data_IF_335765057856
#
_entry.id   IF_335765057856
#
_cell.length_a   1.000
_cell.length_b   1.000
_cell.length_c   1.000
_cell.angle_alpha   90.00
_cell.angle_beta   90.00
_cell.angle_gamma   90.00
#
_symmetry.space_group_name_H-M   'P 1'
#
loop_
_entity.id
_entity.type
_entity.pdbx_description
1 polymer ?
#
# COMPACT_ATOMS: atom_id res chain seq x y z
N UNK A 1 -34.84 5.76 60.82
CA UNK A 1 -34.18 4.75 61.20
C UNK A 1 -32.50 5.11 61.71
N UNK A 2 -32.15 5.00 62.76
CA UNK A 2 -30.33 5.40 63.02
C UNK A 2 -29.41 4.85 62.18
N UNK A 3 -28.49 5.91 62.43
CA UNK A 3 -27.61 5.35 62.61
C UNK A 3 -26.27 6.45 62.02
N UNK A 4 -25.88 7.30 63.00
CA UNK A 4 -24.52 7.33 63.99
C UNK A 4 -23.24 6.93 63.21
N UNK A 5 -22.21 8.67 63.20
CA UNK A 5 -20.72 7.86 62.50
C UNK A 5 -20.16 9.60 62.81
N UNK A 6 -20.47 10.50 63.68
CA UNK A 6 -19.53 11.79 64.17
C UNK A 6 -17.71 11.49 64.23
N UNK A 7 -17.36 12.81 64.71
CA UNK A 7 -16.52 13.51 63.84
C UNK A 7 -15.06 14.09 63.52
N UNK A 8 -14.57 14.71 62.65
CA UNK A 8 -13.68 16.21 62.76
C UNK A 8 -12.20 16.04 63.37
N UNK A 9 -11.41 16.02 62.62
CA UNK A 9 -10.21 16.92 62.39
C UNK A 9 -9.66 16.57 63.17
N UNK A 10 -8.08 17.19 62.55
CA UNK A 10 -7.28 18.55 62.67
C UNK A 10 -6.35 18.59 61.97
N UNK A 11 -6.34 19.70 60.97
CA UNK A 11 -4.82 20.52 60.21
C UNK A 11 -4.11 20.92 60.60
N UNK A 12 -3.03 21.03 60.04
CA UNK A 12 -1.63 22.30 60.75
C UNK A 12 -0.65 21.79 60.02
N UNK A 13 -0.30 22.37 58.55
CA UNK A 13 -0.03 23.46 58.40
C UNK A 13 1.38 23.89 59.00
N UNK A 14 2.77 24.07 57.83
CA UNK A 14 4.19 24.57 58.07
C UNK A 14 5.27 24.31 57.21
N UNK A 15 5.22 25.11 56.41
CA UNK A 15 6.85 25.10 55.58
C UNK A 15 8.10 25.69 56.44
N UNK A 16 9.46 25.47 56.49
CA UNK A 16 10.03 25.60 56.73
C UNK A 16 11.67 24.80 56.91
N UNK A 17 12.50 24.95 56.09
CA UNK A 17 14.06 24.94 56.12
C UNK A 17 14.76 23.64 56.33
N UNK A 18 15.37 23.87 54.79
CA UNK A 18 16.64 23.45 54.40
C UNK A 18 17.27 23.69 55.25
N UNK A 19 18.73 22.87 55.42
CA UNK A 19 20.08 22.37 56.05
C UNK A 19 20.17 22.87 57.55
N UNK A 20 20.65 21.45 57.90
CA UNK A 20 21.81 21.83 58.68
C UNK A 20 22.60 20.51 59.07
N UNK A 21 22.84 18.97 58.74
CA UNK A 21 23.81 18.13 58.86
C UNK A 21 24.48 17.53 57.15
N UNK A 22 25.51 18.55 57.32
CA UNK A 22 26.64 17.94 57.01
C UNK A 22 27.69 17.52 58.43
N UNK A 23 28.49 16.13 57.76
CA UNK A 23 29.03 15.75 58.90
C UNK A 23 28.69 14.84 60.26
N UNK A 24 29.03 14.06 60.32
CA UNK A 24 29.74 12.61 60.80
C UNK A 24 30.62 11.89 60.11
N UNK A 25 31.90 12.23 60.78
CA UNK A 25 33.08 11.75 59.79
C UNK A 25 33.31 11.07 60.50
N UNK A 26 34.25 9.52 60.24
CA UNK A 26 35.28 8.72 60.72
C UNK A 26 34.25 7.92 61.42
N UNK A 27 34.76 7.03 60.41
CA UNK A 27 34.93 5.07 61.17
C UNK A 27 36.04 4.16 60.01
N UNK A 28 37.30 4.15 59.94
CA UNK A 28 37.95 2.91 59.77
C UNK A 28 38.71 3.37 58.12
N UNK A 29 39.64 4.07 57.96
CA UNK A 29 40.62 3.81 57.14
C UNK A 29 41.27 2.63 57.30
N UNK A 30 41.03 2.21 55.83
CA UNK A 30 42.05 1.46 54.99
C UNK A 30 42.42 1.45 53.68
N UNK A 31 43.40 2.19 53.61
CA UNK A 31 44.17 2.40 52.41
C UNK A 31 43.70 2.56 51.04
N UNK A 32 43.92 3.98 51.09
CA UNK A 32 44.07 4.50 49.65
C UNK A 32 45.33 4.50 49.49
N UNK A 33 46.12 3.71 48.85
CA UNK A 33 47.03 3.22 48.11
C UNK A 33 47.11 1.83 47.36
N UNK A 34 47.01 2.20 45.81
CA UNK A 34 46.77 0.79 44.64
C UNK A 34 45.42 1.20 44.23
N UNK A 35 44.92 2.14 43.54
CA UNK A 35 43.65 1.89 42.47
C UNK A 35 43.95 2.52 41.20
N UNK A 36 45.58 2.45 40.92
CA UNK A 36 45.82 2.22 39.35
C UNK A 36 46.16 1.09 38.22
N UNK A 37 45.80 -0.18 38.97
CA UNK A 37 46.12 -1.07 38.28
C UNK A 37 44.37 -1.75 37.79
N UNK A 38 43.44 -1.58 39.06
CA UNK A 38 42.35 -2.05 38.37
C UNK A 38 41.65 -1.20 37.63
N UNK A 39 41.65 -0.05 37.81
CA UNK A 39 41.54 1.34 36.95
C UNK A 39 41.76 1.03 35.05
N UNK A 40 43.04 0.75 35.50
CA UNK A 40 43.68 0.51 34.19
C UNK A 40 43.15 -0.74 33.09
N UNK A 41 43.22 -1.94 34.02
CA UNK A 41 42.43 -3.23 33.33
C UNK A 41 40.83 -2.79 33.26
N UNK A 42 40.19 -2.22 33.80
CA UNK A 42 38.79 -1.90 33.49
C UNK A 42 38.61 -1.37 32.53
N UNK A 43 39.95 -0.03 32.35
CA UNK A 43 39.69 0.81 30.34
C UNK A 43 39.99 -0.25 29.92
N UNK A 44 41.31 -1.34 29.93
CA UNK A 44 41.55 -2.15 28.91
C UNK A 44 41.19 -2.78 27.92
N UNK A 45 39.99 -3.56 29.00
CA UNK A 45 38.68 -4.71 28.93
C UNK A 45 37.67 -3.54 28.05
N UNK A 46 37.30 -2.80 28.74
CA UNK A 46 35.96 -1.62 28.32
C UNK A 46 36.55 -1.50 26.37
N UNK A 47 37.95 -1.10 26.67
CA UNK A 47 38.78 -0.50 25.06
C UNK A 47 38.45 -2.33 23.91
N UNK A 48 38.53 -3.18 24.61
CA UNK A 48 38.45 -4.31 23.91
C UNK A 48 37.32 -4.36 23.61
N UNK A 49 36.30 -4.43 24.31
CA UNK A 49 34.99 -4.89 24.05
C UNK A 49 34.29 -3.92 22.93
N UNK A 50 34.87 -2.52 23.15
CA UNK A 50 34.42 -1.35 22.04
C UNK A 50 34.63 -1.68 20.70
N UNK A 51 36.23 -2.57 20.74
CA UNK A 51 36.89 -2.99 19.80
C UNK A 51 36.36 -3.78 18.98
N UNK A 52 35.63 -5.05 19.68
CA UNK A 52 35.37 -6.09 19.55
C UNK A 52 33.70 -5.68 18.56
N UNK A 53 32.79 -4.83 19.44
CA UNK A 53 31.59 -4.38 18.50
C UNK A 53 31.44 -3.38 17.85
N UNK A 54 32.88 -2.94 17.59
CA UNK A 54 33.30 -1.83 16.07
C UNK A 54 33.39 -3.12 15.02
N UNK A 55 34.21 -4.07 15.28
CA UNK A 55 34.44 -4.94 14.35
C UNK A 55 33.12 -5.53 14.08
N UNK A 56 32.79 -6.24 14.60
CA UNK A 56 31.04 -7.00 14.36
C UNK A 56 30.43 -5.54 13.49
N UNK A 57 30.07 -4.81 14.31
CA UNK A 57 29.55 -3.40 13.03
C UNK A 57 30.10 -3.49 12.03
N UNK A 58 31.15 -3.33 11.80
CA UNK A 58 32.00 -3.39 10.26
C UNK A 58 31.60 -4.67 9.79
N UNK A 59 31.92 -6.04 9.84
CA UNK A 59 31.51 -7.07 9.30
C UNK A 59 29.89 -7.08 8.90
N UNK A 60 29.01 -7.11 10.10
CA UNK A 60 27.61 -6.74 9.58
C UNK A 60 27.27 -5.88 8.37
N UNK A 61 27.89 -4.88 8.27
CA UNK A 61 27.26 -3.49 7.62
C UNK A 61 27.81 -4.17 6.25
N UNK A 62 29.51 -4.71 6.18
CA UNK A 62 29.45 -5.27 5.05
C UNK A 62 29.20 -6.16 4.19
N UNK A 63 28.96 -7.39 5.29
CA UNK A 63 27.29 -8.22 4.83
C UNK A 63 26.00 -7.54 4.21
N UNK A 64 26.08 -6.51 4.58
CA UNK A 64 24.55 -5.61 4.06
C UNK A 64 24.84 -5.52 2.63
N UNK A 65 25.91 -4.35 2.72
CA UNK A 65 26.41 -3.35 1.02
C UNK A 65 27.19 -5.02 0.44
N UNK A 66 27.67 -5.61 0.84
CA UNK A 66 27.34 -6.74 -0.63
C UNK A 66 26.88 -8.36 -0.15
N UNK A 67 26.05 -8.11 -0.34
CA UNK A 67 24.59 -9.17 -0.12
C UNK A 67 24.46 -9.28 -2.01
N UNK A 68 24.35 -10.60 -2.13
CA UNK A 68 24.22 -11.35 -3.28
C UNK A 68 22.93 -11.76 -3.58
N UNK A 69 22.03 -11.25 -2.56
CA UNK A 69 20.54 -11.88 -2.40
C UNK A 69 19.85 -12.86 -1.57
N UNK A 70 21.21 -13.10 -0.78
CA UNK A 70 21.31 -13.80 0.80
C UNK A 70 20.16 -13.65 1.81
N UNK A 71 20.10 -12.49 1.97
CA UNK A 71 19.48 -11.81 3.13
C UNK A 71 18.13 -10.92 3.01
N UNK A 72 16.86 -10.97 3.20
CA UNK A 72 16.21 -10.50 2.92
C UNK A 72 16.06 -9.07 3.36
N UNK A 73 15.02 -7.79 3.00
CA UNK A 73 15.05 -6.74 2.82
C UNK A 73 14.83 -6.49 4.32
N UNK A 74 14.13 -7.27 5.36
CA UNK A 74 13.64 -6.77 6.69
C UNK A 74 14.70 -7.20 7.70
N UNK A 75 15.85 -8.66 7.13
CA UNK A 75 16.93 -9.06 7.25
C UNK A 75 18.42 -7.73 7.71
N UNK A 76 18.16 -7.50 6.75
CA UNK A 76 19.29 -6.18 6.44
C UNK A 76 18.77 -5.25 7.30
N UNK A 77 17.56 -4.94 7.40
CA UNK A 77 17.00 -3.49 7.95
C UNK A 77 17.17 -3.58 9.67
N UNK A 78 17.00 -5.29 10.33
CA UNK A 78 17.31 -5.18 11.22
C UNK A 78 18.36 -5.12 12.02
N UNK A 79 19.67 -5.74 11.19
CA UNK A 79 20.97 -5.59 11.00
C UNK A 79 21.50 -4.25 11.39
N UNK A 80 20.99 -3.40 10.28
CA UNK A 80 21.38 -1.61 10.43
C UNK A 80 20.90 -1.18 11.65
N UNK A 81 19.44 -1.18 11.92
CA UNK A 81 18.93 -0.60 13.26
C UNK A 81 19.47 -1.47 14.33
N UNK A 82 19.98 -2.83 14.33
CA UNK A 82 20.73 -3.13 15.63
C UNK A 82 22.44 -2.28 15.93
N UNK A 83 22.79 -2.18 15.01
CA UNK A 83 23.86 -1.84 14.46
C UNK A 83 24.07 -0.01 15.26
N UNK A 84 22.89 0.71 15.03
CA UNK A 84 22.89 2.23 14.84
C UNK A 84 22.49 2.60 16.43
N UNK A 85 21.76 1.37 16.95
CA UNK A 85 21.13 1.29 18.38
C UNK A 85 22.95 1.52 19.53
N UNK A 86 23.46 0.40 18.58
CA UNK A 86 25.22 0.79 19.51
C UNK A 86 25.96 1.70 19.62
N UNK A 87 25.15 2.82 18.99
CA UNK A 87 26.00 4.45 19.01
C UNK A 87 27.48 4.53 18.99
N UNK A 88 28.08 3.78 18.14
CA UNK A 88 29.33 3.88 18.42
C UNK A 88 29.81 4.85 17.30
N UNK A 89 31.05 5.44 17.56
CA UNK A 89 31.63 6.56 17.06
C UNK A 89 32.50 6.90 16.15
N UNK A 90 32.97 5.57 15.57
CA UNK A 90 34.01 5.18 15.00
C UNK A 90 33.84 5.72 13.36
N UNK A 91 34.77 6.33 12.96
CA UNK A 91 34.02 7.21 11.78
C UNK A 91 33.75 5.90 10.35
N UNK A 92 34.49 5.28 10.13
CA UNK A 92 34.53 4.56 9.06
C UNK A 92 32.90 3.54 9.36
N UNK A 93 32.36 2.93 10.61
CA UNK A 93 31.16 2.52 11.25
C UNK A 93 30.26 3.73 10.65
N UNK A 94 30.45 4.93 10.57
CA UNK A 94 29.95 5.43 10.40
C UNK A 94 29.06 5.92 8.84
N UNK A 95 30.36 5.82 7.60
CA UNK A 95 30.36 5.88 6.99
C UNK A 95 29.84 4.60 6.00
N UNK A 96 30.57 3.15 6.46
CA UNK A 96 29.56 1.90 5.91
C UNK A 96 27.82 2.32 6.49
N UNK A 97 27.35 2.74 7.44
CA UNK A 97 26.07 2.79 7.44
C UNK A 97 25.60 3.77 6.92
N UNK A 98 25.91 4.67 6.04
CA UNK A 98 25.61 5.22 5.51
C UNK A 98 25.21 4.53 4.02
N UNK A 99 26.42 4.27 3.51
CA UNK A 99 26.78 3.40 2.14
C UNK A 99 25.85 2.00 2.30
N UNK A 100 25.36 1.36 3.82
CA UNK A 100 24.21 0.46 4.30
C UNK A 100 22.61 1.18 3.80
N UNK A 101 22.57 2.51 4.26
CA UNK A 101 20.92 2.79 3.69
C UNK A 101 20.53 3.09 2.98
N UNK A 102 21.70 3.60 1.97
CA UNK A 102 21.65 3.92 0.15
C UNK A 102 21.69 2.77 -0.27
N UNK A 103 22.22 1.61 -0.44
CA UNK A 103 21.89 0.07 -0.23
C UNK A 103 20.16 -0.06 -0.47
N UNK A 104 20.05 -0.15 0.72
CA UNK A 104 18.66 -0.29 1.74
C UNK A 104 17.44 0.39 0.88
N UNK A 105 17.85 1.65 0.85
CA UNK A 105 16.34 2.67 0.38
C UNK A 105 16.67 2.28 -1.28
N UNK A 106 17.77 1.92 -1.94
CA UNK A 106 17.50 1.42 -3.54
C UNK A 106 16.56 0.04 -3.88
N UNK A 107 17.48 -0.66 -2.95
CA UNK A 107 16.58 -2.11 -2.52
C UNK A 107 14.41 -1.96 -1.91
N UNK A 108 14.48 -1.51 -1.37
CA UNK A 108 13.32 -1.23 -0.75
C UNK A 108 12.33 0.15 -2.32
N UNK A 109 13.21 1.12 -2.72
CA UNK A 109 12.37 1.63 -3.95
C UNK A 109 12.72 0.42 -4.96
N UNK A 110 13.22 -0.03 -5.31
CA UNK A 110 12.99 -1.53 -6.54
C UNK A 110 11.67 -2.48 -6.14
N UNK A 111 11.81 -2.70 -4.88
CA UNK A 111 10.84 -3.89 -4.40
C UNK A 111 9.75 -3.08 -4.64
N UNK A 112 9.27 -1.73 -4.16
CA UNK A 112 8.00 -0.79 -4.22
C UNK A 112 7.34 -1.14 -5.71
N UNK A 113 8.55 -0.52 -6.52
CA UNK A 113 7.97 -0.33 -7.94
C UNK A 113 7.90 -1.79 -8.39
N UNK A 114 8.39 -2.97 -8.36
CA UNK A 114 7.37 -4.17 -8.89
C UNK A 114 6.72 -4.45 -8.26
N UNK A 115 6.30 -4.29 -7.06
CA UNK A 115 4.98 -4.96 -6.57
C UNK A 115 3.79 -3.34 -7.01
N UNK A 116 4.21 -2.51 -6.98
CA UNK A 116 3.16 -1.27 -7.88
C UNK A 116 2.89 -2.00 -9.27
N UNK A 117 4.19 -1.69 -9.92
CA UNK A 117 3.84 -2.69 -11.80
C UNK A 117 3.23 -3.88 -11.79
N UNK A 118 3.45 -4.58 -10.26
CA UNK A 118 2.75 -5.93 -10.67
C UNK A 118 0.92 -6.21 -9.87
N UNK A 119 0.70 -5.02 -8.87
CA UNK A 119 -1.02 -4.25 -8.92
C UNK A 119 -0.82 -3.97 -10.03
N UNK A 120 -0.76 -2.92 -11.02
CA UNK A 120 -0.88 -2.52 -11.89
C UNK A 120 -1.82 -3.35 -13.17
N UNK A 121 -0.11 -4.27 -13.42
CA UNK A 121 -0.69 -5.47 -14.37
C UNK A 121 -1.83 -6.29 -14.10
N UNK A 122 -1.96 -6.67 -12.77
CA UNK A 122 -2.64 -7.30 -12.21
C UNK A 122 -4.36 -6.84 -12.62
N UNK A 123 -4.38 -5.35 -11.92
CA UNK A 123 -5.58 -4.77 -12.52
C UNK A 123 -5.91 -4.60 -13.84
N UNK A 124 -4.80 -4.24 -14.84
CA UNK A 124 -5.16 -4.45 -16.09
C UNK A 124 -5.60 -5.58 -16.50
N UNK A 125 -5.22 -6.87 -16.41
CA UNK A 125 -5.87 -7.89 -16.68
C UNK A 125 -7.17 -8.21 -16.00
N UNK A 126 -7.05 -7.91 -14.74
CA UNK A 126 -8.44 -8.26 -13.98
C UNK A 126 -9.55 -7.74 -14.96
N UNK A 127 -9.34 -6.26 -15.56
CA UNK A 127 -9.99 -5.22 -16.22
C UNK A 127 -10.11 -6.16 -17.80
N UNK A 128 -9.53 -6.24 -18.60
CA UNK A 128 -9.20 -7.04 -19.76
C UNK A 128 -9.69 -8.16 -19.53
N UNK A 129 -9.81 -9.28 -18.64
CA UNK A 129 -10.61 -10.25 -18.24
C UNK A 129 -12.61 -10.46 -17.93
N UNK A 130 -12.71 -9.24 -17.15
CA UNK A 130 -13.49 -8.90 -16.67
C UNK A 130 -14.46 -8.38 -18.52
N UNK A 131 -13.67 -7.31 -19.36
CA UNK A 131 -14.19 -7.18 -20.88
C UNK A 131 -14.69 -7.72 -21.62
N UNK A 132 -13.51 -9.18 -21.34
CA UNK A 132 -13.46 -10.53 -22.22
C UNK A 132 -14.66 -11.02 -21.65
N UNK A 133 -15.02 -11.64 -20.57
CA UNK A 133 -16.29 -11.97 -20.36
C UNK A 133 -17.73 -11.37 -19.96
N UNK A 134 -17.22 -10.33 -20.18
CA UNK A 134 -18.83 -9.30 -20.72
C UNK A 134 -18.91 -8.87 -19.14
N UNK A 135 -18.62 -9.11 -18.26
CA UNK A 135 -18.62 -8.49 -16.50
C UNK A 135 -20.07 -8.54 -16.31
N UNK A 136 -20.77 -7.36 -15.41
CA UNK A 136 -21.97 -7.44 -15.24
C UNK A 136 -22.90 -7.01 -15.92
N UNK A 137 -22.48 -6.70 -17.81
CA UNK A 137 -22.78 -6.54 -18.93
C UNK A 137 -22.93 -7.57 -19.59
N UNK A 138 -22.93 -9.26 -18.97
CA UNK A 138 -22.84 -10.30 -20.21
C UNK A 138 -24.25 -10.57 -21.21
N UNK A 139 -25.48 -9.85 -20.06
CA UNK A 139 -26.39 -10.42 -20.97
C UNK A 139 -26.81 -9.44 -21.72
N UNK A 140 -26.57 -8.24 -21.52
CA UNK A 140 -26.83 -7.43 -22.73
C UNK A 140 -25.77 -7.60 -24.10
N UNK A 141 -24.39 -7.65 -23.61
CA UNK A 141 -23.53 -8.86 -24.88
C UNK A 141 -23.74 -9.45 -25.43
N UNK A 142 -24.23 -10.18 -24.75
CA UNK A 142 -25.14 -11.80 -25.48
C UNK A 142 -26.05 -11.40 -26.40
N UNK A 143 -27.14 -10.41 -25.80
CA UNK A 143 -28.54 -9.74 -26.79
C UNK A 143 -27.85 -9.53 -28.25
N UNK A 144 -26.90 -8.94 -27.99
CA UNK A 144 -25.92 -7.77 -28.82
C UNK A 144 -25.17 -8.27 -30.33
N UNK A 145 -24.87 -9.85 -29.84
CA UNK A 145 -23.87 -11.22 -30.01
C UNK A 145 -24.95 -11.86 -30.99
N UNK A 146 -26.00 -12.15 -30.21
CA UNK A 146 -27.38 -12.72 -30.93
C UNK A 146 -27.93 -11.77 -32.17
N UNK A 147 -28.31 -10.69 -31.80
CA UNK A 147 -28.62 -10.06 -32.81
C UNK A 147 -27.81 -10.40 -34.21
N UNK A 148 -26.16 -9.99 -34.39
CA UNK A 148 -25.06 -10.07 -35.05
C UNK A 148 -25.25 -11.57 -35.89
N UNK A 149 -25.57 -12.37 -34.91
CA UNK A 149 -25.28 -13.77 -35.45
C UNK A 149 -26.77 -14.54 -35.49
N UNK A 150 -27.81 -13.88 -36.07
CA UNK A 150 -28.81 -14.25 -36.27
C UNK A 150 -28.69 -15.05 -38.00
N UNK A 151 -29.40 -16.30 -38.05
CA UNK A 151 -29.78 -16.78 -39.32
C UNK A 151 -30.21 -15.93 -40.71
N UNK A 152 -30.99 -15.56 -40.16
CA UNK A 152 -32.18 -15.05 -41.26
C UNK A 152 -32.59 -13.39 -40.83
N UNK A 153 -33.47 -12.73 -41.71
CA UNK A 153 -33.52 -11.18 -41.21
C UNK A 153 -34.86 -11.30 -39.93
N UNK A 154 -35.83 -12.16 -40.30
CA UNK A 154 -36.83 -12.43 -39.84
C UNK A 154 -36.22 -12.48 -38.02
N UNK A 155 -35.52 -13.80 -37.79
CA UNK A 155 -34.48 -14.40 -36.08
C UNK A 155 -34.48 -12.79 -35.89
N UNK A 156 -33.36 -11.65 -36.59
CA UNK A 156 -32.28 -10.67 -36.16
C UNK A 156 -33.33 -9.96 -35.77
N UNK A 157 -34.67 -9.48 -36.54
CA UNK A 157 -35.65 -8.69 -35.67
C UNK A 157 -36.13 -9.07 -35.03
N UNK A 158 -36.69 -10.78 -34.56
CA UNK A 158 -36.89 -11.19 -33.26
C UNK A 158 -35.88 -11.00 -31.81
N UNK A 159 -34.76 -10.79 -32.24
CA UNK A 159 -33.99 -10.79 -31.56
C UNK A 159 -33.43 -9.11 -31.20
N UNK A 160 -34.06 -8.37 -32.01
CA UNK A 160 -33.54 -6.92 -31.77
C UNK A 160 -35.03 -6.36 -30.54
N UNK A 161 -35.98 -7.32 -31.25
CA UNK A 161 -37.60 -6.47 -30.48
C UNK A 161 -37.16 -7.17 -28.93
N UNK A 162 -36.56 -8.72 -28.43
CA UNK A 162 -35.72 -8.97 -27.19
C UNK A 162 -34.62 -8.01 -26.41
N UNK A 163 -33.86 -7.65 -27.33
CA UNK A 163 -32.69 -6.48 -26.76
C UNK A 163 -33.20 -4.89 -25.95
N UNK A 164 -34.07 -4.74 -27.06
CA UNK A 164 -35.11 -3.59 -26.33
C UNK A 164 -35.40 -3.26 -25.60
N UNK A 165 -36.23 -4.49 -25.08
CA UNK A 165 -36.68 -4.75 -23.57
C UNK A 165 -36.00 -4.22 -22.23
N UNK A 166 -34.60 -4.71 -22.29
CA UNK A 166 -33.68 -3.94 -21.58
C UNK A 166 -33.11 -2.27 -21.47
N UNK A 167 -33.68 -1.63 -22.82
CA UNK A 167 -33.56 -0.33 -22.61
C UNK A 167 -35.10 0.92 -22.24
N UNK A 168 -34.77 1.88 -22.12
CA UNK A 168 -35.66 2.87 -21.48
C UNK A 168 -36.70 3.30 -22.79
N UNK A 169 -36.44 3.02 -24.54
CA UNK A 169 -36.62 3.32 -25.68
C UNK A 169 -35.43 3.42 -26.61
N UNK A 170 -36.32 3.91 -28.57
CA UNK A 170 -35.27 3.71 -29.17
C UNK A 170 -34.61 4.40 -29.66
N UNK A 171 -34.42 5.54 -28.71
CA UNK A 171 -33.65 7.15 -28.68
C UNK A 171 -32.71 6.91 -27.68
N UNK A 172 -32.47 5.52 -26.69
CA UNK A 172 -31.27 6.14 -26.20
C UNK A 172 -29.88 6.03 -26.65
N UNK A 173 -29.39 6.84 -25.96
CA UNK A 173 -27.44 7.01 -26.99
C UNK A 173 -26.61 5.61 -26.64
N UNK A 174 -26.43 5.64 -27.37
CA UNK A 174 -25.12 5.20 -27.81
C UNK A 174 -23.38 5.61 -28.27
N UNK A 175 -22.83 5.46 -27.14
CA UNK A 175 -21.71 6.38 -27.60
C UNK A 175 -20.55 5.11 -27.50
N UNK A 176 -19.65 4.77 -28.70
CA UNK A 176 -18.77 4.57 -28.35
C UNK A 176 -17.05 4.94 -28.42
N UNK A 177 -17.02 4.38 -27.19
CA UNK A 177 -15.35 4.60 -27.09
C UNK A 177 -14.60 4.46 -28.21
N UNK A 178 -13.16 5.80 -28.41
CA UNK A 178 -12.27 5.34 -29.11
C UNK A 178 -11.10 5.22 -28.69
N UNK A 179 -10.98 6.26 -27.73
CA UNK A 179 -9.72 6.78 -27.00
C UNK A 179 -10.14 6.72 -25.63
N UNK A 180 -9.24 7.06 -24.97
CA UNK A 180 -9.28 7.64 -23.37
C UNK A 180 -7.68 7.99 -22.66
N UNK A 181 -7.54 8.93 -22.37
CA UNK A 181 -6.35 9.75 -21.85
C UNK A 181 -6.41 10.13 -20.73
N UNK A 182 -6.51 9.82 -19.23
CA UNK A 182 -6.94 10.02 -18.45
C UNK A 182 -8.76 9.40 -17.97
N UNK A 183 -8.56 10.87 -17.71
CA UNK A 183 -10.38 11.52 -17.68
C UNK A 183 -10.94 11.69 -18.45
N UNK A 184 -10.11 12.24 -19.76
CA UNK A 184 -10.46 12.98 -21.12
C UNK A 184 -10.90 11.13 -21.86
N UNK A 185 -12.38 11.23 -22.29
CA UNK A 185 -13.00 10.16 -23.44
C UNK A 185 -13.46 10.50 -24.87
N UNK A 186 -12.87 10.22 -25.70
CA UNK A 186 -13.10 10.46 -27.06
C UNK A 186 -13.60 9.38 -27.77
N UNK A 187 -15.23 10.15 -28.21
CA UNK A 187 -16.06 9.03 -28.55
C UNK A 187 -16.41 9.10 -29.78
N UNK A 188 -17.10 7.93 -30.66
CA UNK A 188 -17.34 8.06 -32.44
C UNK A 188 -18.59 8.99 -32.26
N UNK A 189 -19.14 8.75 -33.48
CA UNK A 189 -20.29 9.77 -33.65
C UNK A 189 -21.29 9.48 -32.96
N UNK A 190 -22.28 9.81 -32.00
CA UNK A 190 -23.58 9.55 -31.25
C UNK A 190 -24.37 8.95 -31.85
N UNK A 191 -24.73 7.68 -31.88
CA UNK A 191 -25.77 7.36 -32.37
C UNK A 191 -27.01 6.55 -31.32
N UNK A 192 -28.56 5.59 -32.00
CA UNK A 192 -29.10 5.35 -30.41
C UNK A 192 -28.76 3.61 -31.06
N UNK A 193 -29.48 2.91 -30.05
CA UNK A 193 -29.74 1.69 -29.81
C UNK A 193 -30.37 0.93 -30.68
N UNK A 194 -31.54 1.35 -31.05
CA UNK A 194 -32.33 1.42 -32.16
C UNK A 194 -31.46 0.95 -34.09
N UNK A 195 -31.11 2.11 -34.21
CA UNK A 195 -30.02 2.32 -34.98
C UNK A 195 -28.51 1.47 -35.01
N UNK A 196 -27.98 1.35 -33.85
CA UNK A 196 -27.00 0.50 -33.84
C UNK A 196 -27.12 -1.02 -33.93
N UNK A 197 -28.10 -1.25 -33.06
CA UNK A 197 -29.19 -2.76 -33.08
C UNK A 197 -29.32 -3.18 -34.58
N UNK A 198 -29.63 -2.39 -35.54
CA UNK A 198 -29.81 -2.86 -37.04
C UNK A 198 -28.70 -2.19 -37.76
N UNK A 199 -27.55 -2.05 -37.46
CA UNK A 199 -26.38 -1.58 -37.89
C UNK A 199 -25.67 -2.90 -37.45
N UNK A 200 -25.61 -3.54 -36.38
CA UNK A 200 -24.82 -4.95 -36.20
C UNK A 200 -25.50 -5.90 -36.58
N UNK A 201 -26.95 -6.07 -37.17
CA UNK A 201 -27.87 -7.15 -37.56
C UNK A 201 -27.09 -6.58 -39.29
N UNK A 202 -27.10 -5.58 -39.94
CA UNK A 202 -26.92 -5.94 -40.94
C UNK A 202 -25.22 -5.85 -41.09
N UNK A 203 -24.53 -5.80 -41.00
CA UNK A 203 -23.05 -6.31 -40.43
C UNK A 203 -22.23 -7.35 -40.08
N UNK A 204 -23.67 -8.47 -39.86
CA UNK A 204 -23.92 -10.00 -39.09
C UNK A 204 -22.24 -10.08 -38.05
N UNK A 205 -22.00 -8.76 -37.43
CA UNK A 205 -20.87 -8.74 -36.45
C UNK A 205 -21.07 -7.98 -35.67
N UNK A 206 -20.48 -7.97 -33.95
CA UNK A 206 -20.95 -7.24 -33.14
C UNK A 206 -19.60 -6.65 -32.67
N UNK A 207 -18.94 -5.82 -33.61
CA UNK A 207 -17.30 -5.68 -33.45
C UNK A 207 -17.16 -4.40 -31.71
N UNK A 208 -18.52 -4.16 -30.88
CA UNK A 208 -18.15 -3.20 -29.63
C UNK A 208 -18.60 -4.51 -28.58
N UNK A 209 -18.06 -4.11 -27.31
CA UNK A 209 -18.75 -4.78 -25.94
C UNK A 209 -19.42 -3.56 -25.04
N UNK A 210 -20.34 -4.01 -24.20
CA UNK A 210 -20.51 -2.98 -23.50
C UNK A 210 -19.28 -2.76 -22.24
N UNK A 211 -19.19 -1.08 -21.97
CA UNK A 211 -18.08 -0.77 -21.50
C UNK A 211 -18.94 -0.46 -20.08
N UNK A 212 -19.94 0.54 -20.32
CA UNK A 212 -20.96 1.18 -19.55
C UNK A 212 -22.19 1.26 -19.86
N UNK A 213 -23.28 0.93 -18.68
CA UNK A 213 -24.70 1.17 -18.80
C UNK A 213 -25.21 2.12 -17.77
N UNK A 214 -26.05 3.36 -18.22
CA UNK A 214 -26.61 4.58 -17.25
C UNK A 214 -27.78 3.56 -17.46
N UNK A 215 -28.65 3.50 -15.97
CA UNK A 215 -29.85 2.82 -15.81
C UNK A 215 -30.63 4.56 -15.52
N UNK A 216 -32.21 4.48 -16.05
CA UNK A 216 -33.26 5.14 -14.83
C UNK A 216 -33.79 4.40 -13.66
N UNK A 217 -34.49 5.38 -13.69
CA UNK A 217 -35.71 4.88 -11.92
C UNK A 217 -35.89 3.99 -12.48
N UNK A 218 -36.62 2.68 -13.01
CA UNK A 218 -37.24 1.70 -13.54
C UNK A 218 -35.85 0.92 -13.67
N UNK A 219 -34.84 1.13 -13.75
CA UNK A 219 -33.97 0.46 -13.99
C UNK A 219 -33.21 -0.80 -15.44
N UNK A 220 -33.96 0.73 -16.41
CA UNK A 220 -33.78 0.00 -18.09
C UNK A 220 -32.56 1.00 -18.33
N UNK A 221 -32.12 0.92 -19.30
CA UNK A 221 -30.96 1.29 -19.72
C UNK A 221 -31.44 3.00 -20.64
N UNK A 222 -30.66 4.21 -20.00
CA UNK A 222 -31.35 4.83 -20.65
C UNK A 222 -29.36 5.88 -20.99
N UNK A 223 -28.67 4.64 -21.84
CA UNK A 223 -27.26 5.66 -21.85
C UNK A 223 -26.28 4.30 -21.94
N UNK A 224 -25.66 4.32 -23.16
CA UNK A 224 -24.90 3.06 -23.46
C UNK A 224 -23.73 3.37 -23.94
N UNK A 225 -22.57 3.14 -23.32
CA UNK A 225 -21.24 3.20 -23.85
C UNK A 225 -20.45 1.71 -24.37
N UNK A 226 -20.05 1.84 -25.53
CA UNK A 226 -19.39 0.34 -25.74
C UNK A 226 -17.82 0.94 -25.84
N UNK A 227 -17.26 -0.35 -25.92
CA UNK A 227 -15.86 -0.06 -26.48
C UNK A 227 -15.33 -1.49 -27.20
N UNK A 228 -14.49 -0.62 -28.61
CA UNK A 228 -14.21 -1.74 -29.36
C UNK A 228 -13.53 -3.15 -28.63
N UNK A 229 -14.04 -4.23 -29.29
CA UNK A 229 -13.75 -5.35 -29.04
C UNK A 229 -12.56 -5.84 -29.27
#
# INVERSE_FOLDING_TARGET
>A
MMNTGNPLRFKFAGKFRMFLVMMLIVSLGASFTSCKSSKKAAKKKAAMELAEKTAKAKADLLAIINDDGRMTLEEKEFKLATIKRMNLEDQEVKDLIIQAEDVLARERAAVERRKEEERMQREKEARERELREGGQFKAINQSLDAVASASDVSSANARIREAMAAFAGDDVPVLILISSDGDIKDYDRPTTIRKYLEFIKDQKKSPNKVLNAVLDNNGKIKELELIKK
#
